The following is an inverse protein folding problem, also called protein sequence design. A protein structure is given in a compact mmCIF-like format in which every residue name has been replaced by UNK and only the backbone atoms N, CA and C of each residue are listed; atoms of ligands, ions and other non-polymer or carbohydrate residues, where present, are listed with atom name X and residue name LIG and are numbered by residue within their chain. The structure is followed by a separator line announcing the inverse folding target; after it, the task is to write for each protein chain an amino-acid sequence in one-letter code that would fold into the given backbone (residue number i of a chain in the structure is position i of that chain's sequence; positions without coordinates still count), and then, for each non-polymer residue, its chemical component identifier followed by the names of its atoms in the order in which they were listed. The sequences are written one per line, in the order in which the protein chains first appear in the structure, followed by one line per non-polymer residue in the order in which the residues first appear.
data_IF_895336745077
#
_entry.id   IF_895336745077
#
_cell.length_a   1.000
_cell.length_b   1.000
_cell.length_c   1.000
_cell.angle_alpha   90.00
_cell.angle_beta   90.00
_cell.angle_gamma   90.00
#
_symmetry.space_group_name_H-M   'P 1'
#
loop_
_entity.id
_entity.type
_entity.pdbx_description
1 polymer ?
#
# COMPACT_ATOMS: atom_id res chain seq x y z
N UNK A 1 -30.17 -8.70 -36.04
CA UNK A 1 -28.92 -9.41 -37.38
C UNK A 1 -27.80 -9.43 -35.96
N UNK A 2 -27.76 -10.76 -35.98
CA UNK A 2 -26.99 -11.38 -34.66
C UNK A 2 -25.28 -11.61 -35.30
N UNK A 3 -24.41 -10.83 -34.58
CA UNK A 3 -23.04 -10.63 -34.50
C UNK A 3 -22.27 -12.22 -34.93
N UNK A 4 -22.69 -12.90 -34.28
CA UNK A 4 -22.39 -14.47 -33.84
C UNK A 4 -22.65 -15.51 -35.17
N UNK A 5 -23.32 -14.80 -36.38
CA UNK A 5 -24.06 -15.60 -37.49
C UNK A 5 -22.54 -15.37 -38.98
N UNK A 6 -21.70 -14.32 -38.71
CA UNK A 6 -21.23 -13.56 -39.47
C UNK A 6 -19.68 -14.18 -39.32
N UNK A 7 -19.26 -14.67 -38.16
CA UNK A 7 -17.73 -15.04 -38.35
C UNK A 7 -18.07 -16.78 -37.68
N UNK A 8 -17.73 -17.37 -38.58
CA UNK A 8 -17.20 -19.10 -38.30
C UNK A 8 -16.21 -18.83 -37.84
N UNK A 9 -16.43 -19.34 -36.56
CA UNK A 9 -14.92 -19.42 -35.25
C UNK A 9 -14.36 -20.97 -36.04
N UNK A 10 -15.22 -21.65 -36.26
CA UNK A 10 -14.26 -23.13 -36.71
C UNK A 10 -13.00 -22.51 -38.29
N UNK A 11 -13.43 -21.94 -38.53
CA UNK A 11 -12.26 -20.95 -39.67
C UNK A 11 -11.75 -20.27 -38.98
N UNK A 12 -11.94 -19.57 -37.92
CA UNK A 12 -11.01 -18.63 -37.42
C UNK A 12 -9.67 -19.28 -36.64
N UNK A 13 -10.50 -20.69 -35.70
CA UNK A 13 -9.57 -21.18 -35.12
C UNK A 13 -8.29 -22.19 -35.97
N UNK A 14 -8.51 -22.61 -37.36
CA UNK A 14 -7.84 -23.05 -37.96
C UNK A 14 -6.27 -22.01 -38.64
N UNK A 15 -6.71 -20.92 -38.59
CA UNK A 15 -5.92 -19.91 -38.64
C UNK A 15 -5.22 -19.57 -37.64
N UNK A 16 -5.07 -19.47 -36.25
CA UNK A 16 -4.53 -19.35 -35.25
C UNK A 16 -3.22 -20.45 -35.14
N UNK A 17 -2.41 -19.91 -34.81
CA UNK A 17 -1.00 -20.40 -34.79
C UNK A 17 -0.92 -21.69 -33.69
N UNK A 18 -1.28 -22.82 -34.31
CA UNK A 18 -0.91 -23.53 -32.78
C UNK A 18 0.05 -23.48 -31.92
N UNK A 19 1.74 -22.86 -32.37
CA UNK A 19 2.54 -22.77 -31.62
C UNK A 19 2.85 -21.44 -31.42
N UNK A 20 3.27 -21.08 -30.38
CA UNK A 20 3.65 -19.19 -29.83
C UNK A 20 4.38 -18.95 -31.12
N UNK A 21 4.81 -17.92 -31.82
CA UNK A 21 6.34 -17.70 -32.43
C UNK A 21 6.83 -17.08 -31.89
N UNK A 22 8.56 -17.39 -32.40
CA UNK A 22 9.64 -16.86 -31.44
C UNK A 22 9.67 -15.78 -30.91
N UNK A 23 9.95 -15.28 -29.80
CA UNK A 23 10.23 -13.80 -29.47
C UNK A 23 9.13 -13.24 -29.22
N UNK A 24 8.09 -13.91 -28.94
CA UNK A 24 6.87 -12.95 -28.63
C UNK A 24 7.22 -12.83 -27.11
N UNK A 25 6.36 -12.06 -26.16
CA UNK A 25 6.41 -11.38 -24.68
C UNK A 25 6.36 -13.19 -23.97
N UNK A 26 6.82 -13.24 -23.59
CA UNK A 26 6.90 -14.62 -21.65
C UNK A 26 5.25 -14.14 -21.31
N UNK A 27 4.65 -15.33 -21.58
CA UNK A 27 3.29 -15.42 -20.23
C UNK A 27 3.72 -15.32 -18.36
N UNK A 28 3.12 -13.85 -18.21
CA UNK A 28 4.00 -13.39 -16.92
C UNK A 28 3.03 -14.41 -15.79
N UNK A 29 3.06 -15.21 -15.23
CA UNK A 29 2.64 -15.81 -14.46
C UNK A 29 1.80 -14.93 -12.98
N UNK A 30 0.97 -15.00 -12.73
CA UNK A 30 -0.08 -14.07 -11.93
C UNK A 30 -0.29 -12.85 -12.19
N UNK A 31 -0.14 -12.79 -13.70
CA UNK A 31 -0.45 -10.92 -14.02
C UNK A 31 -1.71 -10.19 -13.80
N UNK A 32 -2.32 -10.71 -13.37
CA UNK A 32 -3.94 -10.73 -12.47
C UNK A 32 -3.73 -10.28 -11.09
N UNK A 33 -3.03 -10.99 -10.30
CA UNK A 33 -2.97 -11.18 -8.78
C UNK A 33 -2.26 -9.33 -8.88
N UNK A 34 -2.54 -8.28 -7.98
CA UNK A 34 -1.43 -7.64 -7.73
C UNK A 34 -0.33 -8.20 -6.32
N UNK A 35 0.82 -8.31 -7.31
CA UNK A 35 1.46 -8.80 -6.47
C UNK A 35 2.03 -8.02 -5.06
N UNK A 36 1.63 -8.28 -3.98
CA UNK A 36 2.06 -7.67 -2.33
C UNK A 36 2.99 -7.80 -2.44
N UNK A 37 4.36 -7.93 -3.25
CA UNK A 37 5.65 -8.18 -3.58
C UNK A 37 6.54 -7.12 -3.99
N UNK A 38 5.61 -5.55 -3.85
CA UNK A 38 6.45 -4.55 -3.05
C UNK A 38 7.29 -4.10 -2.03
N UNK A 39 8.02 -3.50 -2.04
CA UNK A 39 8.86 -2.40 -1.11
C UNK A 39 8.21 -2.80 0.07
N UNK A 40 7.17 -1.91 0.26
CA UNK A 40 6.12 -1.73 1.39
C UNK A 40 4.73 -2.70 1.49
N UNK A 41 5.52 -4.01 0.91
CA UNK A 41 4.22 -4.97 1.50
C UNK A 41 4.53 -5.23 2.81
N UNK A 42 3.15 -5.19 3.11
CA UNK A 42 2.73 -5.30 5.10
C UNK A 42 3.45 -6.48 5.71
N UNK A 43 3.22 -7.44 4.91
CA UNK A 43 4.17 -8.71 5.36
C UNK A 43 5.36 -8.83 5.33
N UNK A 44 6.41 -8.23 4.85
CA UNK A 44 7.85 -7.80 5.26
C UNK A 44 7.84 -6.58 5.86
N UNK A 45 7.08 -5.51 5.84
CA UNK A 45 7.03 -4.42 6.75
C UNK A 45 6.85 -5.04 8.39
N UNK A 46 6.26 -5.90 8.60
CA UNK A 46 6.20 -6.18 9.92
C UNK A 46 6.93 -7.19 10.35
N UNK A 47 8.11 -7.88 9.51
CA UNK A 47 9.32 -8.73 9.80
C UNK A 47 10.64 -7.33 10.23
N UNK A 48 10.11 -6.15 9.18
CA UNK A 48 11.12 -5.20 8.79
C UNK A 48 10.79 -4.73 10.05
N UNK A 49 10.29 -3.99 10.73
CA UNK A 49 9.81 -2.71 11.58
C UNK A 49 10.12 -4.01 12.85
N UNK A 50 9.86 -5.09 13.32
CA UNK A 50 10.67 -5.98 14.49
C UNK A 50 11.74 -5.90 14.19
N UNK A 51 12.42 -6.26 13.47
CA UNK A 51 13.65 -6.21 13.31
C UNK A 51 14.48 -5.17 13.45
N UNK A 52 14.22 -4.14 13.13
CA UNK A 52 14.64 -2.68 12.88
C UNK A 52 13.70 -1.82 12.92
N UNK A 53 13.42 -1.16 14.84
CA UNK A 53 12.28 -0.55 14.86
C UNK A 53 12.59 1.00 14.25
N UNK A 54 13.93 1.06 14.63
CA UNK A 54 14.52 2.79 14.27
C UNK A 54 14.06 2.84 12.47
N UNK A 55 14.08 2.16 11.69
CA UNK A 55 14.44 2.02 10.13
C UNK A 55 12.78 2.96 9.65
N UNK A 56 11.72 3.19 10.33
CA UNK A 56 11.18 4.30 9.98
C UNK A 56 10.78 5.27 10.22
N UNK A 57 11.77 5.85 10.77
CA UNK A 57 11.63 7.12 11.69
C UNK A 57 11.87 8.03 10.54
N UNK A 58 11.06 9.47 10.78
CA UNK A 58 10.82 10.15 9.58
C UNK A 58 9.62 9.31 7.93
N UNK A 59 9.61 8.42 8.35
CA UNK A 59 8.51 8.30 6.95
C UNK A 59 7.20 8.60 7.42
N UNK A 60 6.51 8.91 6.17
CA UNK A 60 5.19 9.65 5.93
C UNK A 60 4.26 8.50 5.90
N UNK A 61 2.78 8.76 6.26
CA UNK A 61 1.74 7.60 6.44
C UNK A 61 0.74 8.75 6.37
N UNK A 62 -0.05 8.02 5.53
CA UNK A 62 -1.74 8.85 5.33
C UNK A 62 -2.61 7.82 6.51
N UNK A 63 -3.57 8.79 7.29
CA UNK A 63 -4.65 7.93 8.13
C UNK A 63 -6.12 8.24 7.17
N UNK A 64 -7.03 7.82 7.47
CA UNK A 64 -8.70 8.62 7.04
C UNK A 64 -8.78 8.55 8.81
N UNK A 65 -9.35 9.89 8.93
CA UNK A 65 -9.35 10.52 9.88
C UNK A 65 -10.85 11.34 9.78
N UNK A 66 -11.69 10.97 10.62
CA UNK A 66 -13.13 12.10 10.47
C UNK A 66 -12.47 13.53 10.77
N UNK A 67 -12.94 14.47 9.94
CA UNK A 67 -12.58 15.77 10.48
C UNK A 67 -14.43 16.26 10.25
N UNK A 68 -14.73 17.20 11.34
CA UNK A 68 -16.04 17.89 11.56
C UNK A 68 -15.93 18.95 10.38
N UNK A 69 -16.68 19.02 9.47
CA UNK A 69 -16.26 20.50 8.81
C UNK A 69 -17.38 21.84 9.29
N UNK A 70 -16.96 22.92 8.78
CA UNK A 70 -17.88 23.56 9.12
C UNK A 70 -19.07 23.84 8.30
N UNK A 71 -20.30 23.35 9.21
CA UNK A 71 -21.90 22.88 8.73
C UNK A 71 -21.87 21.61 9.78
N UNK A 72 -20.85 20.96 10.53
CA UNK A 72 -21.24 19.76 11.37
C UNK A 72 -21.18 18.80 10.25
N UNK A 73 -20.91 18.47 8.62
CA UNK A 73 -20.69 17.36 8.26
C UNK A 73 -19.69 16.31 8.70
N UNK A 74 -19.62 15.54 8.76
CA UNK A 74 -18.56 14.43 9.57
C UNK A 74 -18.01 14.32 7.74
N UNK A 75 -16.78 14.56 7.33
CA UNK A 75 -16.00 14.39 6.49
C UNK A 75 -14.39 13.64 6.47
N UNK A 76 -14.35 12.39 5.97
CA UNK A 76 -13.82 11.36 6.23
C UNK A 76 -12.42 12.07 5.15
N UNK A 77 -11.37 12.47 5.75
CA UNK A 77 -10.00 12.81 5.08
C UNK A 77 -8.99 12.33 5.51
N UNK A 78 -8.23 12.00 4.45
CA UNK A 78 -6.77 11.33 4.66
C UNK A 78 -5.93 12.19 5.07
N UNK A 79 -5.36 12.40 6.46
CA UNK A 79 -4.58 13.29 7.29
C UNK A 79 -2.86 12.59 6.68
N UNK A 80 -2.08 13.42 6.13
CA UNK A 80 -0.84 12.70 6.43
C UNK A 80 -0.02 13.11 7.63
N UNK A 81 0.42 11.89 8.39
CA UNK A 81 1.65 12.44 9.08
C UNK A 81 3.13 11.28 9.36
N UNK A 82 3.85 12.18 10.36
CA UNK A 82 5.40 11.59 9.75
C UNK A 82 5.41 10.86 11.43
N UNK A 83 6.34 9.58 11.26
CA UNK A 83 6.93 8.85 12.38
C UNK A 83 8.12 9.51 12.77
N UNK A 84 8.24 9.67 14.05
CA UNK A 84 9.15 10.52 14.89
C UNK A 84 9.76 9.79 15.80
N UNK A 85 8.92 9.10 16.65
CA UNK A 85 9.81 8.00 17.92
C UNK A 85 8.58 6.75 17.74
N UNK A 86 9.59 5.75 18.71
CA UNK A 86 9.47 4.39 18.92
C UNK A 86 9.62 4.34 20.56
N UNK A 87 9.08 3.21 21.03
CA UNK A 87 8.90 2.97 22.60
C UNK A 87 8.72 1.39 22.29
N UNK A 88 10.01 1.16 23.15
CA UNK A 88 10.09 -0.33 23.49
C UNK A 88 8.64 -0.84 24.70
N UNK A 89 7.89 -1.14 23.92
CA UNK A 89 7.10 -1.58 25.36
C UNK A 89 6.99 -3.18 26.01
N UNK A 90 7.56 -2.97 27.83
CA UNK A 90 7.52 -4.37 28.16
C UNK A 90 6.21 -5.03 28.11
N UNK A 91 6.53 -6.20 27.17
CA UNK A 91 5.49 -7.40 27.53
C UNK A 91 6.36 -8.49 26.82
N UNK A 92 5.58 -9.61 27.41
CA UNK A 92 5.69 -11.19 27.05
C UNK A 92 6.57 -11.27 26.10
N UNK A 93 6.20 -10.41 24.72
CA UNK A 93 7.00 -10.56 23.50
C UNK A 93 7.67 -9.19 22.96
N UNK A 94 7.99 -8.13 23.83
CA UNK A 94 8.74 -6.50 23.28
C UNK A 94 7.68 -6.36 22.10
N UNK A 95 6.64 -5.89 22.30
CA UNK A 95 6.00 -5.17 21.14
C UNK A 95 6.08 -3.75 21.34
N UNK A 96 7.01 -3.16 19.85
CA UNK A 96 7.15 -2.28 19.65
C UNK A 96 6.29 -1.46 19.59
N UNK A 97 5.96 0.34 19.52
CA UNK A 97 4.92 1.22 19.03
C UNK A 97 5.46 2.25 18.50
N UNK A 98 5.35 2.94 17.82
CA UNK A 98 5.48 4.09 17.17
C UNK A 98 4.53 4.92 17.40
N UNK A 99 5.16 6.26 17.71
CA UNK A 99 4.56 7.59 17.64
C UNK A 99 4.92 8.42 16.16
N UNK A 100 3.10 8.98 16.26
CA UNK A 100 2.87 9.26 14.82
C UNK A 100 2.56 10.77 14.94
N UNK A 101 3.44 11.95 14.39
CA UNK A 101 2.74 12.99 14.49
C UNK A 101 1.88 13.17 13.19
N UNK A 102 0.65 13.82 13.31
CA UNK A 102 -0.27 14.36 12.02
C UNK A 102 -0.10 15.57 11.72
N UNK A 103 -0.80 16.02 10.84
CA UNK A 103 -0.48 18.05 10.54
C UNK A 103 -1.41 18.33 11.37
N UNK A 104 -2.54 17.76 11.60
CA UNK A 104 -3.40 18.44 12.77
C UNK A 104 -3.20 18.70 14.11
N UNK A 105 -1.81 18.44 14.04
CA UNK A 105 -0.86 18.52 15.72
C UNK A 105 -1.58 17.55 16.66
N UNK A 106 -2.06 16.22 16.12
CA UNK A 106 -2.22 14.89 16.92
C UNK A 106 -1.16 14.02 16.80
N UNK A 107 -0.85 13.73 18.37
CA UNK A 107 -0.09 12.00 18.57
C UNK A 107 -0.68 10.94 18.57
N UNK A 108 -0.41 10.24 17.40
CA UNK A 108 -1.05 8.84 17.95
C UNK A 108 0.18 7.77 18.06
N UNK A 109 -0.14 6.69 18.80
CA UNK A 109 0.67 5.22 18.64
C UNK A 109 0.15 4.38 18.03
N UNK A 110 1.40 3.91 17.14
CA UNK A 110 0.54 2.50 16.45
C UNK A 110 1.16 1.88 17.08
N UNK A 111 0.74 -0.17 16.35
CA UNK A 111 1.37 -1.38 16.94
C UNK A 111 1.95 -1.73 15.49
N UNK A 112 3.05 -2.36 15.01
CA UNK A 112 3.67 -3.21 14.05
C UNK A 112 2.67 -3.44 12.67
N UNK A 113 1.80 -3.98 13.05
CA UNK A 113 0.57 -4.51 12.32
C UNK A 113 -0.26 -3.29 11.49
N UNK A 114 -0.87 -2.43 12.48
CA UNK A 114 -1.20 -1.02 12.14
C UNK A 114 -0.64 -0.06 11.06
N UNK A 115 1.14 -0.17 11.75
CA UNK A 115 1.90 1.04 10.81
C UNK A 115 1.90 0.52 9.83
N UNK A 116 2.30 -0.79 9.60
CA UNK A 116 2.74 -1.12 8.34
C UNK A 116 1.72 -1.24 7.10
N UNK A 117 0.04 -1.43 8.03
CA UNK A 117 -0.93 -0.84 7.25
C UNK A 117 -0.90 0.38 6.56
N UNK A 118 -0.61 1.16 7.64
CA UNK A 118 -0.74 2.91 6.74
C UNK A 118 0.69 3.10 6.48
N UNK A 119 1.65 2.35 6.13
CA UNK A 119 2.67 2.69 5.40
C UNK A 119 2.24 1.95 3.78
N UNK A 120 1.92 1.33 3.64
CA UNK A 120 1.17 0.41 2.55
C UNK A 120 0.45 1.59 1.76
N UNK A 121 -0.69 1.65 2.67
CA UNK A 121 -1.98 2.42 2.44
C UNK A 121 -0.99 4.15 1.84
N UNK A 122 -0.08 4.55 2.40
CA UNK A 122 0.63 5.81 1.86
C UNK A 122 1.52 5.52 0.75
N UNK A 123 1.65 4.44 0.41
CA UNK A 123 2.38 4.18 -0.71
C UNK A 123 1.62 4.13 -1.87
N UNK A 124 0.22 3.24 -2.01
CA UNK A 124 -0.80 2.71 -2.82
C UNK A 124 -1.30 4.01 -3.13
N UNK A 125 -1.29 5.05 -2.51
CA UNK A 125 -2.44 6.71 -2.34
C UNK A 125 -1.03 7.11 -3.04
N UNK A 126 0.13 6.89 -3.54
CA UNK A 126 1.19 7.43 -4.02
C UNK A 126 1.87 8.65 -3.47
N UNK A 127 2.02 8.45 -2.04
CA UNK A 127 2.48 9.23 -1.22
C UNK A 127 3.94 9.13 -1.34
N UNK A 128 5.17 10.05 -0.94
CA UNK A 128 6.51 9.54 -0.60
C UNK A 128 6.71 9.45 0.65
N UNK A 129 6.80 8.20 0.72
CA UNK A 129 6.45 7.31 1.99
C UNK A 129 7.92 7.75 2.61
N UNK A 130 9.67 7.73 2.11
CA UNK A 130 10.28 7.94 2.36
C UNK A 130 10.90 9.35 2.81
N UNK A 131 10.49 10.01 1.66
CA UNK A 131 10.56 11.84 1.75
C UNK A 131 10.28 12.89 2.69
N UNK A 132 10.84 13.57 2.35
CA UNK A 132 10.25 14.75 3.28
C UNK A 132 9.12 15.24 3.34
N UNK A 133 8.17 15.31 4.00
CA UNK A 133 6.41 15.62 3.89
C UNK A 133 6.73 17.08 4.93
N UNK A 134 7.63 17.67 5.20
CA UNK A 134 7.65 18.88 5.64
C UNK A 134 8.86 19.61 4.91
N UNK A 135 8.26 20.59 3.84
CA UNK A 135 9.62 21.85 3.66
C UNK A 135 9.38 23.02 4.29
N UNK A 136 10.33 23.00 6.04
CA UNK A 136 11.00 24.13 6.84
C UNK A 136 11.14 25.10 5.66
#
# INVERSE_FOLDING_TARGET
MSLMEEYDLKTAVLHLPTRKKSGRQRKVRNAIQEDDTGYFAVSKLEKDLVKKPSMPIRWNITMPMECTGEGGAINRRNVPGQIEDWIDCEGPRGVFKWTVRFRNGQEMQFKVDQLAALINAADRDGLNVTGKLFHD
#
